data_IF_232010525804
#
_entry.id   IF_232010525804
#
_cell.length_a   1.000
_cell.length_b   1.000
_cell.length_c   1.000
_cell.angle_alpha   90.00
_cell.angle_beta   90.00
_cell.angle_gamma   90.00
#
_symmetry.space_group_name_H-M   'P 1'
#
loop_
_entity.id
_entity.type
_entity.pdbx_description
1 polymer ?
#
# COMPACT_ATOMS: atom_id res chain seq x y z
N UNK A 1 -23.27 -8.18 -6.55
CA UNK A 1 -22.12 -7.62 -7.34
C UNK A 1 -21.40 -8.95 -7.71
N UNK A 2 -20.61 -8.60 -8.95
CA UNK A 2 -19.78 -10.01 -9.63
C UNK A 2 -18.62 -9.55 -9.56
N UNK A 3 -17.80 -9.83 -8.76
CA UNK A 3 -16.17 -9.83 -8.50
C UNK A 3 -15.61 -10.78 -9.56
N UNK A 4 -15.12 -9.78 -10.44
CA UNK A 4 -14.18 -10.48 -11.66
C UNK A 4 -12.91 -10.58 -11.25
N UNK A 5 -12.25 -11.56 -11.38
CA UNK A 5 -11.03 -11.94 -11.30
C UNK A 5 -10.10 -11.76 -12.39
N UNK A 6 -9.48 -11.04 -13.22
CA UNK A 6 -8.30 -11.43 -13.95
C UNK A 6 -7.34 -11.67 -13.93
N UNK A 7 -6.86 -12.61 -13.79
CA UNK A 7 -5.27 -12.89 -13.65
C UNK A 7 -4.53 -12.79 -14.92
N UNK A 8 -3.46 -12.18 -15.16
CA UNK A 8 -2.80 -10.89 -15.75
C UNK A 8 -1.65 -11.73 -15.87
N UNK A 9 -1.21 -12.64 -17.44
CA UNK A 9 0.03 -13.11 -17.41
C UNK A 9 0.80 -12.22 -17.51
N UNK A 10 2.07 -11.57 -17.34
CA UNK A 10 3.07 -10.63 -18.04
C UNK A 10 4.25 -11.20 -18.03
N UNK A 11 5.11 -10.45 -18.82
CA UNK A 11 6.39 -10.66 -18.72
C UNK A 11 7.26 -9.58 -17.91
N UNK A 12 7.88 -10.05 -16.61
CA UNK A 12 8.73 -9.01 -15.70
C UNK A 12 9.64 -9.13 -15.88
N UNK A 13 10.49 -8.15 -15.87
CA UNK A 13 12.39 -8.05 -15.79
C UNK A 13 12.35 -9.08 -14.61
N UNK A 14 13.77 -9.39 -14.95
CA UNK A 14 14.32 -10.17 -13.78
C UNK A 14 15.74 -9.60 -13.36
N UNK A 15 16.25 -9.06 -12.35
CA UNK A 15 17.44 -8.30 -11.83
C UNK A 15 17.83 -9.36 -10.69
N UNK A 16 19.24 -9.57 -10.95
CA UNK A 16 19.97 -10.42 -9.85
C UNK A 16 19.04 -11.56 -9.02
N UNK A 17 18.04 -12.21 -10.45
CA UNK A 17 17.46 -13.68 -9.34
C UNK A 17 16.15 -12.94 -9.02
N UNK A 18 16.12 -11.75 -8.62
CA UNK A 18 14.46 -10.99 -8.25
C UNK A 18 13.33 -10.13 -9.11
N UNK A 19 12.40 -11.03 -9.24
CA UNK A 19 11.32 -10.26 -10.49
C UNK A 19 11.43 -8.64 -9.97
N UNK A 20 11.57 -7.59 -11.01
CA UNK A 20 11.41 -6.48 -10.88
C UNK A 20 9.98 -5.69 -11.38
N UNK A 21 9.55 -4.78 -10.61
CA UNK A 21 8.29 -4.01 -10.84
C UNK A 21 8.42 -3.21 -12.49
N UNK A 22 7.51 -3.10 -12.75
CA UNK A 22 7.58 -2.42 -14.33
C UNK A 22 6.63 -1.43 -14.41
N UNK A 23 7.49 -0.01 -14.19
CA UNK A 23 6.44 1.21 -14.29
C UNK A 23 5.83 1.51 -15.65
N UNK A 24 6.82 0.53 -16.89
CA UNK A 24 5.74 1.29 -18.05
C UNK A 24 4.71 0.45 -18.67
N UNK A 25 4.39 -0.43 -17.61
CA UNK A 25 3.04 -1.52 -17.64
C UNK A 25 2.28 -0.84 -16.60
N UNK A 26 3.01 -0.02 -16.18
CA UNK A 26 1.74 0.07 -13.80
C UNK A 26 1.82 -1.31 -13.34
N UNK A 27 3.03 -1.97 -13.51
CA UNK A 27 2.94 -3.45 -12.63
C UNK A 27 3.85 -2.72 -11.15
N UNK A 28 3.64 -2.64 -9.89
CA UNK A 28 4.11 -2.44 -9.09
C UNK A 28 4.07 -3.69 -8.07
N UNK A 29 5.12 -3.56 -6.99
CA UNK A 29 5.46 -4.87 -6.17
C UNK A 29 3.75 -4.59 -5.15
N UNK A 30 3.11 -5.25 -4.90
CA UNK A 30 2.65 -5.67 -3.70
C UNK A 30 3.52 -6.52 -2.45
N UNK A 31 2.78 -5.97 -1.09
CA UNK A 31 3.12 -7.47 -0.09
C UNK A 31 2.11 -6.94 0.90
N UNK A 32 2.18 -8.02 1.12
CA UNK A 32 0.60 -8.09 2.71
C UNK A 32 1.50 -8.93 3.66
N UNK A 33 1.79 -8.24 4.57
CA UNK A 33 2.33 -8.62 6.04
C UNK A 33 1.42 -8.80 7.40
N UNK A 34 1.70 -9.78 7.90
CA UNK A 34 1.15 -10.49 8.97
C UNK A 34 1.08 -9.22 10.08
N UNK A 35 -0.51 -8.85 10.56
CA UNK A 35 -0.21 -7.71 11.65
C UNK A 35 -0.11 -8.65 12.95
N UNK A 36 -0.82 -9.60 13.24
CA UNK A 36 -0.54 -9.67 14.68
C UNK A 36 -0.09 -10.95 15.44
N UNK A 37 1.51 -10.64 14.68
CA UNK A 37 2.32 -11.56 15.18
C UNK A 37 2.44 -12.83 15.84
N UNK A 38 2.07 -13.84 14.66
CA UNK A 38 1.56 -15.36 14.83
C UNK A 38 3.02 -15.79 13.95
N UNK A 39 3.03 -15.28 13.14
CA UNK A 39 4.19 -15.97 11.74
C UNK A 39 5.57 -15.16 11.49
N UNK A 40 5.06 -13.42 11.56
CA UNK A 40 5.86 -12.86 11.14
C UNK A 40 5.37 -12.67 9.59
N UNK A 41 5.17 -13.62 8.84
CA UNK A 41 4.83 -13.86 7.07
C UNK A 41 4.95 -12.76 6.24
N UNK A 42 5.41 -12.75 5.49
CA UNK A 42 5.15 -11.31 4.47
C UNK A 42 4.96 -12.51 2.97
N UNK A 43 3.84 -11.92 2.30
CA UNK A 43 3.78 -12.76 0.86
C UNK A 43 4.05 -11.13 -0.32
N UNK A 44 4.36 -11.67 -1.21
CA UNK A 44 4.97 -11.02 -2.11
C UNK A 44 4.30 -11.36 -3.10
N UNK A 45 3.44 -10.38 -4.21
CA UNK A 45 3.34 -9.96 -5.15
C UNK A 45 3.30 -9.00 -6.32
N UNK A 46 2.38 -8.97 -7.30
CA UNK A 46 2.64 -7.66 -8.47
C UNK A 46 1.35 -6.85 -8.28
N UNK A 47 0.81 -6.18 -8.69
CA UNK A 47 -0.30 -5.62 -9.07
C UNK A 47 -0.34 -4.31 -10.14
N UNK A 48 -0.69 -4.41 -11.32
CA UNK A 48 -1.29 -3.74 -12.20
C UNK A 48 -2.82 -2.65 -11.66
N UNK A 49 -2.34 -1.01 -12.12
CA UNK A 49 -3.75 -0.65 -12.85
C UNK A 49 -3.96 0.68 -11.29
N UNK A 50 -2.54 0.42 -10.41
CA UNK A 50 -2.11 1.84 -9.61
C UNK A 50 -2.16 3.42 -10.12
N UNK A 51 -1.36 2.88 -11.08
CA UNK A 51 -0.67 4.67 -11.70
C UNK A 51 0.35 5.07 -10.90
N UNK A 52 0.97 4.43 -9.82
CA UNK A 52 1.83 5.51 -8.96
C UNK A 52 3.15 5.04 -9.15
N UNK A 53 3.75 6.56 -9.57
CA UNK A 53 5.05 6.93 -10.08
C UNK A 53 6.35 6.74 -9.02
N UNK A 54 5.81 7.34 -8.08
CA UNK A 54 6.76 7.34 -6.80
C UNK A 54 6.28 6.55 -5.53
N UNK A 55 7.05 6.22 -4.14
CA UNK A 55 6.66 6.19 -3.05
C UNK A 55 5.92 4.81 -3.21
N UNK A 56 5.21 4.59 -1.99
CA UNK A 56 4.41 3.60 -1.09
C UNK A 56 2.92 3.82 -0.79
N UNK A 57 1.44 3.01 -0.77
CA UNK A 57 0.74 2.78 0.40
C UNK A 57 0.91 2.02 0.85
N UNK A 58 0.05 1.68 2.47
CA UNK A 58 0.29 1.33 2.95
C UNK A 58 -1.47 1.19 3.69
N UNK A 59 -2.00 0.07 3.89
CA UNK A 59 -3.32 -0.06 4.72
C UNK A 59 -3.95 -1.02 5.35
N UNK A 60 -4.72 -1.52 6.81
CA UNK A 60 -4.88 -2.46 7.20
C UNK A 60 -6.14 -2.85 7.41
N UNK A 61 -7.05 -1.82 6.36
CA UNK A 61 -8.36 -2.30 5.17
C UNK A 61 -8.63 -3.88 5.04
N UNK A 62 -8.09 -4.08 5.32
CA UNK A 62 -8.22 -5.75 4.55
C UNK A 62 -9.24 -6.64 4.87
N UNK A 63 -10.23 -6.74 3.63
CA UNK A 63 -11.58 -7.31 4.45
C UNK A 63 -11.59 -8.39 4.87
N UNK A 64 -10.74 -9.45 4.36
CA UNK A 64 -11.03 -10.79 5.10
C UNK A 64 -9.81 -11.55 6.01
N UNK A 65 -8.84 -10.59 5.56
CA UNK A 65 -7.52 -11.31 6.60
C UNK A 65 -6.85 -10.24 7.95
N UNK A 66 -7.21 -9.00 7.81
CA UNK A 66 -6.88 -7.83 8.32
C UNK A 66 -5.43 -7.69 8.50
N UNK A 67 -4.55 -7.87 7.65
CA UNK A 67 -3.32 -8.32 7.50
C UNK A 67 -3.50 -6.54 6.63
N UNK A 68 -1.38 -6.03 6.84
CA UNK A 68 -1.01 -4.83 6.80
C UNK A 68 -0.81 -5.22 4.98
N UNK A 69 -1.74 -4.35 3.78
CA UNK A 69 -1.14 -4.56 2.76
C UNK A 69 -0.51 -3.10 1.58
N UNK A 70 0.45 -3.71 1.53
CA UNK A 70 1.45 -2.15 0.93
C UNK A 70 1.49 -2.57 -0.85
N UNK A 71 1.44 -1.23 -1.57
CA UNK A 71 1.60 -1.07 -2.80
C UNK A 71 2.80 -0.41 -2.93
N UNK A 72 4.01 -0.41 -3.92
CA UNK A 72 4.80 0.68 -3.46
C UNK A 72 5.91 0.58 -5.05
N UNK A 73 6.48 1.53 -5.29
CA UNK A 73 7.40 1.82 -6.17
C UNK A 73 8.90 1.35 -5.89
N UNK A 74 9.02 1.69 -4.28
CA UNK A 74 10.49 1.25 -3.76
C UNK A 74 9.94 0.51 -2.51
N UNK A 75 11.24 -0.63 -2.42
CA UNK A 75 10.90 -1.58 -0.55
C UNK A 75 10.95 -0.87 -0.08
N UNK A 76 11.78 0.44 0.40
CA UNK A 76 11.88 1.18 1.23
C UNK A 76 11.12 1.84 1.68
N UNK A 77 10.44 2.40 1.02
CA UNK A 77 9.22 3.21 1.12
C UNK A 77 7.79 2.41 1.93
N UNK A 78 7.57 1.08 0.63
CA UNK A 78 6.80 0.47 1.38
C UNK A 78 7.11 -0.01 2.77
N UNK A 79 8.47 -0.82 3.37
CA UNK A 79 8.99 -0.65 4.94
C UNK A 79 8.25 0.11 5.69
N UNK A 80 8.57 1.26 4.91
CA UNK A 80 8.33 2.49 5.75
C UNK A 80 6.54 2.69 5.87
N UNK A 81 6.37 2.75 5.25
CA UNK A 81 4.27 2.82 5.32
C UNK A 81 3.56 1.37 6.10
N UNK A 82 4.53 0.13 5.98
CA UNK A 82 3.70 -0.94 6.80
C UNK A 82 4.11 -0.29 8.07
N UNK A 83 5.40 -0.26 8.60
CA UNK A 83 5.73 0.69 10.06
C UNK A 83 4.87 1.28 10.96
N UNK A 84 4.52 2.57 10.05
CA UNK A 84 3.70 3.57 9.41
C UNK A 84 2.51 3.14 10.38
N UNK A 85 1.71 2.07 9.76
CA UNK A 85 0.42 0.88 9.38
C UNK A 85 1.07 0.77 11.04
N UNK A 86 1.55 -0.05 11.21
CA UNK A 86 2.02 -0.83 12.42
C UNK A 86 2.00 -0.47 14.12
N UNK A 87 2.85 1.04 13.49
CA UNK A 87 2.27 2.56 14.59
C UNK A 87 1.35 2.84 15.29
N UNK A 88 0.83 2.77 14.14
CA UNK A 88 -0.72 3.04 14.13
C UNK A 88 -1.94 1.93 14.86
N UNK A 89 -1.17 0.84 15.19
CA UNK A 89 -1.86 0.12 15.14
C UNK A 89 -3.44 -0.47 14.54
N UNK A 90 -2.86 0.20 13.06
CA UNK A 90 -3.71 -0.05 11.96
C UNK A 90 -4.26 1.48 11.60
N UNK A 91 -4.12 1.87 10.18
CA UNK A 91 -4.46 3.11 9.45
C UNK A 91 -4.71 2.42 8.04
N UNK A 92 -4.24 4.09 7.39
CA UNK A 92 -3.22 4.26 6.09
C UNK A 92 -2.35 5.16 6.01
N UNK A 93 -1.23 5.06 5.15
CA UNK A 93 -0.47 5.76 5.01
C UNK A 93 0.32 6.31 3.66
N UNK A 94 0.79 6.80 3.68
CA UNK A 94 1.05 7.16 2.12
C UNK A 94 2.43 7.72 2.56
N UNK A 95 3.74 7.46 1.53
CA UNK A 95 4.87 7.53 1.80
C UNK A 95 5.79 8.12 0.33
N UNK A 96 6.43 8.61 0.65
CA UNK A 96 7.47 9.39 -0.71
C UNK A 96 8.26 9.76 -0.01
N UNK A 97 9.40 9.31 -1.00
CA UNK A 97 11.13 9.46 -0.94
C UNK A 97 11.49 9.49 0.45
N UNK A 98 11.11 8.14 1.06
CA UNK A 98 11.35 8.06 2.28
C UNK A 98 10.41 8.58 3.86
N UNK A 99 9.64 9.61 3.54
CA UNK A 99 9.13 10.30 4.11
C UNK A 99 7.71 10.12 4.32
N UNK A 100 7.08 10.21 5.24
CA UNK A 100 5.84 9.51 5.05
C UNK A 100 4.81 11.05 5.63
N UNK A 101 4.34 11.13 3.84
CA UNK A 101 3.65 12.73 3.49
C UNK A 101 2.39 12.58 4.24
N UNK A 102 1.58 11.70 4.28
CA UNK A 102 0.35 11.48 5.53
C UNK A 102 0.04 10.31 5.94
N UNK A 103 -0.64 10.15 7.41
CA UNK A 103 -1.07 8.70 7.93
C UNK A 103 -2.76 9.00 8.25
N UNK A 104 -3.27 8.49 8.33
CA UNK A 104 -4.50 8.14 9.04
C UNK A 104 -4.46 7.16 9.72
N UNK A 105 -4.97 7.19 11.22
CA UNK A 105 -5.05 5.68 12.43
C UNK A 105 -6.83 5.68 12.04
N UNK A 106 -6.61 4.21 12.38
CA UNK A 106 -7.97 3.57 12.30
C UNK A 106 -8.34 2.74 13.52
N UNK A 107 -8.60 3.28 14.42
CA UNK A 107 -8.94 3.15 16.31
C UNK A 107 -9.54 1.75 16.20
N UNK A 108 -10.51 1.93 15.49
CA UNK A 108 -11.83 0.46 15.75
C UNK A 108 -10.96 -0.42 14.54
N UNK A 109 -10.23 -1.26 15.04
CA UNK A 109 -9.99 -2.59 14.75
C UNK A 109 -8.80 -2.55 13.47
N UNK A 110 -8.23 -1.29 13.43
CA UNK A 110 -7.61 -0.93 12.30
C UNK A 110 -8.62 -0.98 10.82
N UNK A 111 -9.51 -0.64 11.33
CA UNK A 111 -10.62 -1.14 9.86
C UNK A 111 -11.30 0.72 9.85
N UNK A 112 -11.85 1.15 10.63
CA UNK A 112 -12.37 2.15 11.17
C UNK A 112 -12.48 3.20 11.64
N UNK A 113 -12.67 4.44 11.69
CA UNK A 113 -12.24 5.99 12.49
C UNK A 113 -13.85 6.43 12.74
N UNK A 114 -13.67 6.75 13.83
CA UNK A 114 -14.89 7.62 14.95
C UNK A 114 -15.41 8.79 13.90
N UNK A 115 -14.11 9.33 13.72
CA UNK A 115 -14.54 10.94 12.42
C UNK A 115 -14.48 10.50 10.94
N UNK A 116 -15.53 10.56 10.59
CA UNK A 116 -15.56 10.34 9.30
C UNK A 116 -15.32 11.73 8.13
N UNK A 117 -14.92 12.56 8.87
CA UNK A 117 -14.19 13.73 8.67
C UNK A 117 -13.23 13.72 8.11
N UNK A 118 -12.16 12.91 8.91
CA UNK A 118 -10.76 12.56 8.94
C UNK A 118 -10.63 11.97 7.46
N UNK A 119 -11.33 10.97 7.06
CA UNK A 119 -11.38 10.30 5.71
C UNK A 119 -11.50 10.61 4.67
N UNK A 120 -12.14 11.80 4.70
CA UNK A 120 -12.28 13.25 3.23
C UNK A 120 -11.34 13.31 3.34
N UNK A 121 -10.34 14.59 4.56
CA UNK A 121 -9.25 15.09 4.58
C UNK A 121 -8.11 14.25 4.21
N UNK A 122 -8.17 13.40 4.51
CA UNK A 122 -6.81 12.20 4.49
C UNK A 122 -6.71 12.24 3.09
N UNK A 123 -7.86 11.56 1.92
CA UNK A 123 -8.26 11.43 0.75
C UNK A 123 -7.85 12.76 -0.12
N UNK A 124 -8.34 14.04 0.46
CA UNK A 124 -8.34 15.36 -0.31
C UNK A 124 -6.66 15.20 -0.19
N UNK A 125 -6.27 15.57 0.98
CA UNK A 125 -4.89 16.18 0.82
C UNK A 125 -3.78 15.04 0.05
N UNK A 126 -4.50 13.58 0.02
CA UNK A 126 -3.55 12.66 -0.93
C UNK A 126 -3.66 13.30 -2.43
N UNK A 127 -4.54 13.80 -2.60
CA UNK A 127 -5.42 14.37 -3.72
C UNK A 127 -4.69 15.49 -4.71
N UNK A 128 -4.46 16.57 -3.22
CA UNK A 128 -4.13 18.12 -3.45
C UNK A 128 -2.54 17.52 -3.71
N UNK A 129 -1.88 16.91 -2.89
CA UNK A 129 -0.40 16.28 -2.67
C UNK A 129 0.02 15.76 -3.82
N UNK A 130 -0.82 15.15 -4.88
CA UNK A 130 -1.04 14.25 -5.91
C UNK A 130 0.68 14.31 -7.01
N UNK A 131 0.41 15.81 -7.33
CA UNK A 131 1.38 16.06 -7.98
C UNK A 131 2.67 15.64 -8.28
N UNK A 132 3.38 15.02 -7.26
CA UNK A 132 4.35 14.20 -6.72
C UNK A 132 4.69 13.11 -6.98
N UNK A 133 3.67 12.14 -6.47
CA UNK A 133 2.91 10.70 -6.64
C UNK A 133 2.56 10.08 -7.36
N UNK A 134 1.79 10.91 -8.44
CA UNK A 134 0.98 10.25 -9.47
C UNK A 134 1.36 10.51 -10.63
N UNK A 135 1.80 11.60 -10.84
CA UNK A 135 2.99 12.25 -12.27
C UNK A 135 3.85 11.95 -12.99
#
# INVERSE_FOLDING_TARGET
MQIINHDLIRTLPVKQGEIQRDLSQDILKLAVVERYGKTGGVGVGFVQGFTLKKGALAYSMSHDHHNIVTVGVSDSDMAIAVNEVARLHGGLTVVCDGNVMDSMCLPIGGLMSECGQRMSRFFFSIFAKEKRVWR
#
